data_IF_453962050210
#
_entry.id   IF_453962050210
#
_cell.length_a   1.000
_cell.length_b   1.000
_cell.length_c   1.000
_cell.angle_alpha   90.00
_cell.angle_beta   90.00
_cell.angle_gamma   90.00
#
_symmetry.space_group_name_H-M   'P 1'
#
loop_
_entity.id
_entity.type
_entity.pdbx_description
1 polymer ?
#
# COMPACT_ATOMS: atom_id res chain seq x y z
N UNK A 1 12.09 10.53 -17.98
CA UNK A 1 11.46 11.51 -16.85
C UNK A 1 10.79 10.60 -15.93
N UNK A 2 10.99 10.56 -14.63
CA UNK A 2 10.41 9.81 -13.53
C UNK A 2 8.97 9.92 -12.99
N UNK A 3 8.30 8.65 -13.03
CA UNK A 3 7.21 8.98 -12.41
C UNK A 3 7.46 7.56 -11.21
N UNK A 4 6.95 8.26 -9.77
CA UNK A 4 6.43 7.49 -8.46
C UNK A 4 5.19 7.01 -8.50
N UNK A 5 5.52 5.67 -8.40
CA UNK A 5 4.59 4.11 -7.83
C UNK A 5 4.57 3.70 -6.83
N UNK A 6 3.44 3.25 -6.38
CA UNK A 6 3.22 2.31 -5.23
C UNK A 6 2.17 1.28 -5.75
N UNK A 7 2.70 0.17 -4.70
CA UNK A 7 1.30 -0.94 -4.79
C UNK A 7 0.66 -1.05 -3.73
N UNK A 8 -0.68 -1.28 -3.36
CA UNK A 8 -1.27 -1.33 -2.40
C UNK A 8 -3.04 -2.18 -2.98
N UNK A 9 -3.39 -2.90 -1.35
CA UNK A 9 -4.79 -3.05 -1.49
C UNK A 9 -6.02 -2.22 -1.62
N UNK A 10 -6.34 -1.66 -1.86
CA UNK A 10 -8.09 -1.00 -1.57
C UNK A 10 -8.85 -2.24 -0.76
N UNK A 11 -9.82 -1.58 0.30
CA UNK A 11 -10.61 -2.31 0.84
C UNK A 11 -11.88 -1.77 -0.05
N UNK A 12 -12.89 -2.91 0.15
CA UNK A 12 -14.28 -2.36 0.11
C UNK A 12 -14.83 -0.90 0.29
N UNK A 13 -15.75 -0.13 -0.26
CA UNK A 13 -16.16 1.00 -0.06
C UNK A 13 -16.56 1.37 1.48
N UNK A 14 -17.00 0.54 1.80
CA UNK A 14 -17.67 0.44 2.90
C UNK A 14 -16.73 0.77 4.50
N UNK A 15 -15.33 0.82 4.35
CA UNK A 15 -13.99 0.29 5.12
C UNK A 15 -13.62 1.78 4.77
N UNK A 16 -13.79 1.83 3.57
CA UNK A 16 -13.08 3.45 3.01
C UNK A 16 -13.87 4.58 3.70
N UNK A 17 -15.10 4.26 3.82
CA UNK A 17 -16.12 5.34 3.92
C UNK A 17 -15.96 5.54 5.78
N UNK A 18 -15.78 4.36 6.65
CA UNK A 18 -15.64 4.29 8.03
C UNK A 18 -14.46 4.83 8.43
N UNK A 19 -13.28 4.32 7.90
CA UNK A 19 -12.16 4.78 7.82
C UNK A 19 -11.94 6.79 7.46
N UNK A 20 -12.58 7.22 6.69
CA UNK A 20 -12.83 8.37 6.17
C UNK A 20 -13.09 8.84 7.64
N UNK A 21 -14.43 8.79 8.08
CA UNK A 21 -14.90 9.13 9.62
C UNK A 21 -13.69 9.68 10.55
N UNK A 22 -12.55 8.62 10.55
CA UNK A 22 -11.38 9.11 11.45
C UNK A 22 -10.71 10.00 10.76
N UNK A 23 -10.61 10.10 9.88
CA UNK A 23 -9.37 11.04 9.03
C UNK A 23 -10.52 12.55 9.68
N UNK A 24 -11.33 12.62 9.34
CA UNK A 24 -12.33 13.57 9.47
C UNK A 24 -12.14 14.21 10.49
N UNK A 25 -13.02 13.16 11.99
CA UNK A 25 -12.21 13.68 13.30
C UNK A 25 -10.33 14.01 13.77
N UNK A 26 -9.75 13.52 12.88
CA UNK A 26 -8.51 13.78 13.38
C UNK A 26 -8.18 15.35 12.86
N UNK A 27 -8.73 15.29 11.48
CA UNK A 27 -9.05 16.60 10.99
C UNK A 27 -8.93 17.88 12.06
N UNK A 28 -10.68 17.64 12.14
CA UNK A 28 -10.92 18.64 13.23
C UNK A 28 -10.25 18.88 14.46
N UNK A 29 -10.34 17.66 15.04
CA UNK A 29 -9.61 17.86 16.46
C UNK A 29 -7.86 17.67 16.27
N UNK A 30 -7.15 17.71 15.39
CA UNK A 30 -6.13 17.67 15.55
C UNK A 30 -5.38 18.24 14.58
N UNK A 31 -6.01 18.75 13.52
CA UNK A 31 -5.47 19.60 12.18
C UNK A 31 -4.63 18.59 11.20
N UNK A 32 -4.78 17.33 11.65
CA UNK A 32 -4.17 16.39 10.63
C UNK A 32 -5.02 16.47 8.63
N UNK A 33 -5.04 17.29 8.37
CA UNK A 33 -5.88 17.58 7.04
C UNK A 33 -5.30 16.86 6.02
N UNK A 34 -3.63 16.62 5.96
CA UNK A 34 -2.93 15.55 4.79
C UNK A 34 -3.87 14.56 4.59
N UNK A 35 -3.90 13.74 5.73
CA UNK A 35 -4.69 12.09 5.75
C UNK A 35 -6.09 12.17 4.85
N UNK A 36 -6.49 13.49 5.04
CA UNK A 36 -7.99 13.09 3.91
C UNK A 36 -8.00 13.21 2.33
N UNK A 37 -6.49 13.53 1.64
CA UNK A 37 -6.23 13.53 0.28
C UNK A 37 -6.50 12.10 -0.05
N UNK A 38 -6.34 11.12 0.36
CA UNK A 38 -5.72 9.79 -0.16
C UNK A 38 -7.02 8.58 0.59
N UNK A 39 -7.14 7.87 -0.05
CA UNK A 39 -8.06 6.91 0.58
C UNK A 39 -7.77 5.65 1.30
N UNK A 40 -8.74 5.13 2.19
CA UNK A 40 -7.42 3.90 2.83
C UNK A 40 -7.38 2.85 1.76
N UNK A 41 -6.11 2.31 1.94
CA UNK A 41 -5.51 1.55 1.55
C UNK A 41 -4.61 0.51 2.52
N UNK A 42 -4.27 -0.51 1.97
CA UNK A 42 -2.56 -1.44 2.51
C UNK A 42 -2.16 -1.31 1.73
N UNK A 43 -0.91 -0.92 1.81
CA UNK A 43 0.69 -0.74 1.22
C UNK A 43 0.99 -1.97 1.16
N UNK A 44 1.41 -2.24 0.01
CA UNK A 44 1.94 -3.80 -0.44
C UNK A 44 3.79 -4.12 -0.80
N UNK A 45 3.68 -2.61 -1.43
CA UNK A 45 5.15 -1.76 -1.65
C UNK A 45 5.26 -0.71 -1.87
N UNK A 46 6.69 -0.18 -0.69
CA UNK A 46 6.23 1.26 -0.95
C UNK A 46 7.02 2.04 -2.24
N UNK A 47 6.80 3.09 -2.41
CA UNK A 47 6.61 3.92 -3.38
C UNK A 47 8.02 3.72 -3.94
N UNK A 48 8.58 3.62 -5.32
CA UNK A 48 9.40 3.60 -6.10
C UNK A 48 9.62 4.35 -7.23
N UNK A 49 10.42 4.79 -7.57
CA UNK A 49 10.75 5.37 -8.48
C UNK A 49 10.88 4.50 -10.79
N UNK A 50 9.94 5.12 -11.34
CA UNK A 50 10.59 4.55 -12.60
C UNK A 50 10.98 5.31 -13.46
N UNK A 51 11.64 5.31 -14.54
CA UNK A 51 11.46 6.06 -16.33
C UNK A 51 10.23 5.56 -17.03
N UNK A 52 9.64 6.58 -17.58
CA UNK A 52 7.80 6.08 -18.18
C UNK A 52 8.39 5.52 -19.22
N UNK A 53 9.52 5.69 -20.02
CA UNK A 53 9.76 4.13 -21.17
C UNK A 53 9.99 3.10 -20.54
N UNK A 54 9.86 2.91 -19.06
CA UNK A 54 10.23 1.37 -18.57
C UNK A 54 8.89 0.83 -17.64
N UNK A 55 7.66 1.97 -17.93
CA UNK A 55 6.62 2.08 -17.30
C UNK A 55 6.16 0.51 -17.64
N UNK A 56 6.14 -0.15 -18.71
CA UNK A 56 5.60 -1.24 -19.59
C UNK A 56 5.83 -2.61 -18.53
N UNK A 57 7.26 -2.36 -18.22
CA UNK A 57 7.56 -3.15 -16.75
C UNK A 57 7.15 -3.57 -15.79
N UNK A 58 6.48 -2.10 -15.66
CA UNK A 58 5.34 -2.79 -14.23
C UNK A 58 4.22 -3.34 -14.21
N UNK A 59 3.93 -3.34 -15.42
CA UNK A 59 2.65 -3.89 -16.03
C UNK A 59 2.76 -5.86 -16.18
N UNK A 60 4.26 -5.91 -16.71
CA UNK A 60 4.20 -6.92 -17.15
C UNK A 60 4.54 -7.33 -15.94
N UNK A 61 5.47 -7.12 -14.59
CA UNK A 61 5.39 -7.23 -13.08
C UNK A 61 4.05 -7.56 -12.51
N UNK A 62 3.15 -6.74 -12.89
CA UNK A 62 1.81 -7.13 -12.20
C UNK A 62 1.55 -8.18 -12.61
N UNK A 63 1.53 -8.87 -14.20
CA UNK A 63 1.17 -10.12 -14.48
C UNK A 63 1.55 -11.22 -14.15
N UNK A 64 2.74 -11.26 -13.51
CA UNK A 64 3.74 -12.23 -13.23
C UNK A 64 3.20 -12.14 -11.71
N UNK A 65 2.69 -11.71 -11.08
CA UNK A 65 1.93 -11.84 -9.77
C UNK A 65 1.16 -12.86 -9.72
N UNK A 66 2.01 -14.34 -8.69
CA UNK A 66 0.96 -15.22 -8.28
C UNK A 66 -0.09 -14.82 -7.66
N UNK A 67 -1.43 -14.74 -8.15
CA UNK A 67 -2.81 -14.42 -7.54
C UNK A 67 -3.51 -15.26 -7.53
N UNK A 68 -2.70 -16.76 -7.75
CA UNK A 68 -3.78 -18.35 -6.95
C UNK A 68 -4.15 -18.01 -5.53
N UNK A 69 -4.08 -17.00 -5.03
CA UNK A 69 -4.43 -17.01 -3.76
C UNK A 69 -5.82 -17.09 -3.62
N UNK A 70 -6.77 -18.04 -2.74
CA UNK A 70 -7.95 -17.80 -2.61
C UNK A 70 -8.65 -16.94 -1.96
N UNK A 71 -9.62 -15.88 -2.35
CA UNK A 71 -10.52 -14.83 -1.40
C UNK A 71 -10.16 -15.23 -0.33
N UNK A 72 -9.52 -13.68 0.70
CA UNK A 72 -9.24 -13.99 2.28
C UNK A 72 -9.89 -12.88 2.79
N UNK A 73 -9.79 -12.94 4.33
CA UNK A 73 -10.50 -11.85 5.02
C UNK A 73 -9.18 -10.96 5.48
N UNK A 74 -9.34 -10.05 5.74
CA UNK A 74 -8.22 -8.67 6.63
C UNK A 74 -9.24 -8.58 7.97
N UNK A 75 -8.86 -8.57 9.06
CA UNK A 75 -9.67 -8.51 10.15
C UNK A 75 -8.81 -7.03 10.63
N UNK A 76 -9.28 -5.65 10.54
CA UNK A 76 -8.98 -4.61 11.49
C UNK A 76 -9.64 -4.66 12.67
N UNK A 77 -8.45 -4.44 13.59
CA UNK A 77 -8.51 -4.68 14.90
C UNK A 77 -7.32 -3.52 15.23
N UNK A 78 -8.30 -2.51 16.05
CA UNK A 78 -7.69 -1.08 16.97
C UNK A 78 -7.04 0.00 16.08
N UNK A 79 -5.74 0.42 16.52
CA UNK A 79 -5.08 1.52 15.69
C UNK A 79 -3.89 1.10 16.48
N UNK A 80 -3.00 1.68 15.45
CA UNK A 80 -1.34 1.39 15.33
C UNK A 80 -0.77 2.89 14.72
N UNK A 81 0.79 2.75 15.35
CA UNK A 81 1.37 4.13 15.44
C UNK A 81 2.54 3.95 14.85
N UNK A 82 3.62 5.09 13.79
CA UNK A 82 4.71 4.37 13.63
C UNK A 82 5.11 6.25 14.33
N UNK A 83 6.00 6.02 15.76
CA UNK A 83 6.58 7.31 16.31
C UNK A 83 7.43 7.84 15.26
N UNK A 84 7.25 8.87 14.85
CA UNK A 84 8.77 9.64 14.05
C UNK A 84 7.86 11.39 14.62
N UNK A 85 9.46 11.51 15.02
CA UNK A 85 9.52 13.10 15.64
C UNK A 85 9.18 14.26 14.88
N UNK A 86 9.23 14.09 13.40
CA UNK A 86 8.29 14.99 12.20
C UNK A 86 7.06 14.79 11.40
N UNK A 87 6.77 13.61 11.57
CA UNK A 87 5.57 13.36 10.80
C UNK A 87 5.26 11.93 11.21
N UNK A 88 4.50 12.10 12.57
CA UNK A 88 3.92 10.96 13.22
C UNK A 88 2.41 9.70 12.30
N UNK A 89 2.39 9.11 12.34
CA UNK A 89 1.45 8.33 11.65
C UNK A 89 0.58 7.35 12.79
N UNK A 90 -0.76 7.56 11.99
CA UNK A 90 -1.84 6.91 13.10
C UNK A 90 -2.10 5.89 11.74
N UNK A 91 -2.34 4.53 12.19
CA UNK A 91 -3.56 4.22 11.12
C UNK A 91 -4.22 2.56 11.76
N UNK A 92 -5.15 2.50 10.88
CA UNK A 92 -6.04 1.24 11.25
C UNK A 92 -5.04 -0.27 11.26
N UNK A 93 -5.20 -1.01 12.33
CA UNK A 93 -4.48 -1.94 12.13
C UNK A 93 -4.61 -3.38 11.97
N UNK A 94 -4.45 -3.96 10.34
CA UNK A 94 -4.63 -5.28 10.17
C UNK A 94 -4.10 -5.93 11.24
N UNK A 95 -4.82 -7.08 11.53
CA UNK A 95 -4.44 -8.17 12.37
C UNK A 95 -3.26 -8.87 11.60
N UNK A 96 -2.91 -10.46 12.36
CA UNK A 96 -1.33 -11.18 11.17
C UNK A 96 -2.51 -11.73 10.43
N UNK A 97 -2.39 -11.73 9.25
CA UNK A 97 -2.44 -12.84 8.29
C UNK A 97 -1.71 -13.26 7.64
N UNK A 98 -1.84 -14.54 7.44
CA UNK A 98 -0.65 -15.15 6.59
C UNK A 98 -1.06 -15.11 5.11
N UNK A 99 -2.48 -15.05 4.66
CA UNK A 99 -2.73 -14.80 3.11
C UNK A 99 -2.11 -13.51 2.97
N UNK A 100 -2.38 -12.42 3.66
CA UNK A 100 -1.93 -10.88 3.21
C UNK A 100 -0.57 -11.62 3.45
N UNK A 101 0.08 -11.83 3.85
CA UNK A 101 1.91 -11.69 3.93
C UNK A 101 2.35 -12.57 2.98
N UNK A 102 1.79 -13.44 2.03
CA UNK A 102 2.04 -14.20 1.10
C UNK A 102 1.62 -13.56 -0.08
N UNK A 103 0.57 -12.86 -0.20
CA UNK A 103 0.35 -12.06 -1.43
C UNK A 103 1.84 -10.91 -1.41
N UNK A 104 1.64 -9.93 -0.23
CA UNK A 104 2.87 -8.98 0.07
C UNK A 104 4.45 -10.02 -0.54
N UNK A 105 4.68 -10.91 -0.23
CA UNK A 105 5.66 -11.84 -0.42
C UNK A 105 5.92 -11.65 -2.02
N UNK A 106 4.59 -12.28 -2.83
CA UNK A 106 4.69 -12.50 -4.06
C UNK A 106 4.92 -11.10 -4.97
N UNK A 107 3.86 -9.98 -4.51
CA UNK A 107 4.12 -9.15 -4.84
C UNK A 107 5.49 -8.32 -5.10
N UNK A 108 6.47 -8.72 -3.71
CA UNK A 108 7.88 -8.35 -3.74
C UNK A 108 8.89 -9.46 -4.26
N UNK A 109 8.89 -10.98 -4.38
CA UNK A 109 9.41 -11.22 -5.50
C UNK A 109 9.66 -10.75 -7.16
N UNK A 110 8.30 -10.47 -7.67
CA UNK A 110 8.16 -9.70 -9.04
C UNK A 110 8.49 -8.53 -9.15
N UNK A 111 8.58 -7.80 -7.61
CA UNK A 111 9.07 -6.18 -8.18
C UNK A 111 10.02 -5.38 -7.04
N UNK A 112 10.86 -6.99 -6.65
CA UNK A 112 12.08 -6.68 -6.38
C UNK A 112 12.96 -5.81 -7.49
N UNK A 113 12.58 -4.85 -8.02
CA UNK A 113 13.74 -3.98 -8.61
C UNK A 113 14.85 -3.53 -7.60
N UNK A 114 15.99 -4.48 -8.07
CA UNK A 114 17.09 -4.67 -6.99
C UNK A 114 17.64 -3.09 -7.47
N UNK A 115 18.47 -2.69 -6.43
CA UNK A 115 19.60 -1.71 -6.92
C UNK A 115 20.22 -2.08 -7.82
N UNK A 116 20.28 -1.67 -8.96
CA UNK A 116 20.70 -2.07 -10.34
C UNK A 116 19.52 -2.30 -11.48
N UNK A 117 18.93 -1.75 -12.32
CA UNK A 117 19.35 -2.27 -13.86
C UNK A 117 18.20 -3.47 -14.01
N UNK A 118 17.32 -3.69 -14.15
CA UNK A 118 16.39 -4.60 -14.90
C UNK A 118 17.38 -4.93 -16.56
N UNK A 119 18.20 -6.09 -16.91
CA UNK A 119 18.74 -6.58 -18.30
C UNK A 119 17.36 -7.56 -18.58
N UNK A 120 16.42 -7.60 -19.20
CA UNK A 120 15.58 -8.57 -19.79
C UNK A 120 16.97 -9.60 -20.48
N UNK A 121 16.92 -11.11 -19.84
CA UNK A 121 16.94 -12.15 -20.90
C UNK A 121 15.50 -12.43 -21.31
#
# INVERSE_FOLDING_TARGET
MKKMYFIAIYPDQKIIDEVRVFKEDLALNFGNSKALKNDAHITLLPPFEREIELEEDIHIAFQKIDTTISPFEIILNGFGSFPNPKNPVLFVKPEESENLKQLYLNVKEKFSFGKYSFNPM
#
